data_IF_687009503280
#
_entry.id   IF_687009503280
#
_cell.length_a   1.000
_cell.length_b   1.000
_cell.length_c   1.000
_cell.angle_alpha   90.00
_cell.angle_beta   90.00
_cell.angle_gamma   90.00
#
_symmetry.space_group_name_H-M   'P 1'
#
loop_
_entity.id
_entity.type
_entity.pdbx_description
1 polymer ?
#
# COMPACT_ATOMS: atom_id res chain seq x y z
N UNK A 1 29.75 -9.30 -2.18
CA UNK A 1 28.23 -8.36 -2.32
C UNK A 1 27.20 -8.89 -2.48
N UNK A 2 25.99 -8.79 -1.97
CA UNK A 2 24.91 -9.45 -2.14
C UNK A 2 24.05 -8.75 -3.20
N UNK A 3 23.60 -10.19 -3.91
CA UNK A 3 22.80 -9.60 -5.31
C UNK A 3 21.41 -8.78 -5.03
N UNK A 4 21.32 -8.53 -4.00
CA UNK A 4 20.49 -7.16 -3.62
C UNK A 4 20.91 -5.91 -3.34
N UNK A 5 19.92 -4.75 -3.49
CA UNK A 5 20.46 -3.59 -3.65
C UNK A 5 19.18 -2.74 -3.10
N UNK A 6 19.18 -2.18 -1.86
CA UNK A 6 17.94 -1.28 -1.32
C UNK A 6 18.66 -0.15 -0.76
N UNK A 7 18.57 1.04 -1.95
CA UNK A 7 18.65 1.92 -1.72
C UNK A 7 17.86 3.24 -1.98
N UNK A 8 18.00 4.22 -1.34
CA UNK A 8 17.13 5.73 -1.45
C UNK A 8 17.40 6.43 -2.86
N UNK A 9 16.29 6.81 -3.15
CA UNK A 9 16.21 7.73 -4.47
C UNK A 9 16.46 9.04 -4.14
N UNK A 10 17.85 9.31 -3.95
CA UNK A 10 17.96 10.80 -3.66
C UNK A 10 18.46 11.92 -4.87
N UNK A 11 17.57 12.65 -4.81
CA UNK A 11 17.62 13.37 -6.16
C UNK A 11 18.26 14.38 -5.53
N UNK A 12 19.11 15.15 -6.05
CA UNK A 12 19.74 16.80 -5.75
C UNK A 12 19.00 17.58 -5.72
N UNK A 13 18.40 18.26 -4.84
CA UNK A 13 17.68 19.50 -4.61
C UNK A 13 18.36 20.50 -4.71
N UNK A 14 17.57 21.49 -5.52
CA UNK A 14 18.03 23.20 -5.04
C UNK A 14 18.04 23.67 -3.70
N UNK A 15 19.16 24.43 -2.88
CA UNK A 15 19.61 24.95 -1.69
C UNK A 15 18.01 25.27 -1.32
N UNK A 16 18.13 24.60 0.23
CA UNK A 16 16.42 25.30 0.41
C UNK A 16 15.23 24.27 0.19
N UNK A 17 15.68 23.73 -0.80
CA UNK A 17 14.54 22.25 -1.26
C UNK A 17 14.81 21.12 -0.43
N UNK A 18 13.65 20.56 0.33
CA UNK A 18 13.75 18.93 0.55
C UNK A 18 12.34 18.92 -0.02
N UNK A 19 12.49 16.88 -0.25
CA UNK A 19 11.97 16.57 -0.83
C UNK A 19 10.88 16.17 0.35
N UNK A 20 9.41 15.81 0.00
CA UNK A 20 7.92 15.95 0.76
C UNK A 20 7.79 14.50 1.05
N UNK A 21 8.47 13.66 0.46
CA UNK A 21 8.60 11.75 0.53
C UNK A 21 9.87 11.37 -0.01
N UNK A 22 9.63 9.90 0.90
CA UNK A 22 11.09 9.56 0.12
C UNK A 22 10.71 7.84 -0.50
N UNK A 23 11.22 7.48 -1.49
CA UNK A 23 11.40 6.30 -2.26
C UNK A 23 12.71 5.63 -1.65
N UNK A 24 12.40 4.63 -1.44
CA UNK A 24 13.99 3.17 -1.67
C UNK A 24 13.88 2.14 -2.94
N UNK A 25 14.35 1.85 -3.48
CA UNK A 25 14.30 0.80 -4.37
C UNK A 25 14.97 -0.19 -4.31
N UNK A 26 14.48 -1.51 -4.80
CA UNK A 26 15.04 -2.64 -4.48
C UNK A 26 15.27 -3.33 -5.75
N UNK A 27 16.59 -3.23 -5.96
CA UNK A 27 16.91 -4.41 -7.05
C UNK A 27 17.95 -5.64 -6.80
N UNK A 28 17.69 -6.61 -7.84
CA UNK A 28 18.28 -7.77 -8.09
C UNK A 28 19.51 -8.17 -9.04
N UNK A 29 20.21 -8.39 -9.00
CA UNK A 29 21.43 -8.42 -10.27
C UNK A 29 21.80 -7.35 -11.25
N UNK A 30 21.22 -6.24 -10.58
CA UNK A 30 21.13 -4.95 -11.22
C UNK A 30 19.74 -4.23 -11.89
N UNK A 31 18.38 -5.70 -11.68
CA UNK A 31 17.47 -4.98 -12.22
C UNK A 31 16.32 -4.61 -11.10
N UNK A 32 15.69 -4.08 -11.60
CA UNK A 32 14.60 -3.03 -10.14
C UNK A 32 13.64 -4.25 -10.37
N UNK A 33 13.48 -4.51 -9.06
CA UNK A 33 12.15 -5.19 -8.71
C UNK A 33 11.19 -4.48 -8.56
N UNK A 34 11.68 -3.65 -7.31
CA UNK A 34 9.42 -2.59 -7.05
C UNK A 34 10.62 -1.59 -5.85
N UNK A 35 9.83 -0.82 -5.42
CA UNK A 35 9.91 0.39 -4.92
C UNK A 35 9.18 0.39 -3.84
N UNK A 36 9.86 0.82 -2.22
CA UNK A 36 9.00 1.11 -0.98
C UNK A 36 8.84 2.46 -0.68
N UNK A 37 7.88 3.28 -1.23
CA UNK A 37 7.30 4.50 -1.71
C UNK A 37 6.05 5.08 -0.36
N UNK A 38 6.97 6.07 0.08
CA UNK A 38 6.27 7.31 0.95
C UNK A 38 5.33 8.22 -0.03
N UNK A 39 4.06 7.85 -0.04
CA UNK A 39 3.39 8.93 -0.86
C UNK A 39 2.69 10.47 0.09
N UNK A 40 2.13 10.95 0.05
CA UNK A 40 1.30 12.10 0.55
C UNK A 40 0.55 11.67 1.78
N UNK A 41 -0.36 10.48 1.15
CA UNK A 41 -1.17 10.02 1.69
C UNK A 41 -0.57 8.59 2.98
N UNK A 42 -0.44 7.68 2.00
CA UNK A 42 -0.24 6.67 2.15
C UNK A 42 1.37 5.95 1.78
N UNK A 43 1.57 4.86 2.83
CA UNK A 43 3.06 4.16 1.94
C UNK A 43 2.34 2.92 1.12
N UNK A 44 3.46 2.56 -0.18
CA UNK A 44 2.68 1.51 -1.30
C UNK A 44 4.36 1.42 -1.95
N UNK A 45 3.92 0.16 -2.49
CA UNK A 45 4.94 -0.31 -3.17
C UNK A 45 4.81 -0.29 -4.67
N UNK A 46 5.58 0.86 -5.72
CA UNK A 46 5.39 1.04 -6.86
C UNK A 46 7.04 2.19 -7.38
N UNK A 47 7.52 1.37 -8.61
CA UNK A 47 6.89 0.39 -9.51
C UNK A 47 6.93 -0.84 -8.96
N UNK A 48 6.13 -1.95 -9.55
CA UNK A 48 6.08 -3.30 -9.16
C UNK A 48 6.86 -3.50 -10.53
N UNK A 49 8.10 -4.45 -11.36
CA UNK A 49 8.12 -5.19 -12.49
C UNK A 49 8.33 -6.51 -12.32
N UNK A 50 7.95 -7.39 -13.73
CA UNK A 50 8.44 -8.48 -13.92
C UNK A 50 10.13 -8.70 -14.20
N UNK A 51 10.66 -9.72 -14.02
CA UNK A 51 11.99 -9.99 -14.33
C UNK A 51 12.70 -9.92 -15.38
N UNK A 52 11.53 -9.59 -16.55
CA UNK A 52 12.05 -8.77 -17.61
C UNK A 52 12.02 -7.43 -17.53
N UNK A 53 11.87 -6.43 -15.93
CA UNK A 53 12.07 -4.68 -16.16
C UNK A 53 11.08 -4.79 -16.82
N UNK A 54 9.52 -4.83 -17.26
CA UNK A 54 8.57 -4.08 -17.51
C UNK A 54 7.04 -4.08 -16.17
N UNK A 55 7.18 -2.93 -16.06
CA UNK A 55 6.10 -2.32 -15.02
C UNK A 55 4.85 -3.31 -15.02
N UNK A 56 4.15 -3.41 -13.86
CA UNK A 56 2.84 -4.43 -14.00
C UNK A 56 1.72 -3.93 -13.17
N UNK A 57 2.47 -2.52 -12.22
CA UNK A 57 1.47 -1.95 -11.60
C UNK A 57 1.18 -0.47 -12.17
N UNK A 58 0.43 0.38 -11.87
CA UNK A 58 0.17 1.46 -12.28
C UNK A 58 -0.31 2.48 -10.96
N UNK A 59 -0.21 4.02 -10.95
CA UNK A 59 -0.15 4.63 -9.74
C UNK A 59 -1.14 6.15 -10.39
N UNK A 60 -1.87 6.53 -9.46
CA UNK A 60 -2.66 7.91 -10.13
C UNK A 60 -3.20 7.68 -11.32
N UNK A 61 -3.93 6.70 -11.60
CA UNK A 61 -5.06 7.12 -12.93
C UNK A 61 -6.06 7.65 -12.74
N UNK A 62 -6.33 8.73 -13.81
CA UNK A 62 -7.34 9.39 -14.13
C UNK A 62 -8.64 8.99 -13.70
N UNK A 63 -8.85 8.05 -13.30
CA UNK A 63 -10.20 7.45 -12.90
C UNK A 63 -10.18 7.41 -11.56
N UNK A 64 -9.04 7.20 -10.73
CA UNK A 64 -8.92 6.75 -9.76
C UNK A 64 -7.64 7.32 -8.86
N UNK A 65 -7.37 8.81 -8.80
CA UNK A 65 -6.20 9.19 -8.65
C UNK A 65 -5.54 8.71 -7.15
N UNK A 66 -6.36 8.33 -6.44
CA UNK A 66 -6.10 7.64 -5.13
C UNK A 66 -5.68 6.39 -4.99
N UNK A 67 -5.60 5.33 -5.94
CA UNK A 67 -4.93 4.47 -6.09
C UNK A 67 -3.40 4.11 -6.77
N UNK A 68 -2.54 3.76 -5.43
CA UNK A 68 -1.40 3.55 -5.93
C UNK A 68 -0.46 2.26 -5.61
N UNK A 69 -0.42 1.49 -6.92
CA UNK A 69 0.06 0.30 -7.24
C UNK A 69 -0.09 -1.04 -6.14
N UNK A 70 0.84 -1.42 -5.43
CA UNK A 70 0.54 -2.23 -4.17
C UNK A 70 -0.24 -1.46 -2.75
N UNK A 71 -1.07 -1.02 -1.96
CA UNK A 71 -1.59 -0.43 -0.95
C UNK A 71 -2.32 -1.56 -0.18
N UNK A 72 -2.09 -0.79 1.28
CA UNK A 72 -2.98 -1.28 2.16
C UNK A 72 -3.17 0.32 3.27
N UNK A 73 -4.83 0.03 3.07
CA UNK A 73 -6.07 1.21 3.19
C UNK A 73 -6.99 0.80 3.92
N UNK A 74 -7.77 1.36 5.29
CA UNK A 74 -9.30 1.27 5.32
C UNK A 74 -9.83 2.51 4.94
N UNK A 75 -11.16 2.44 4.45
CA UNK A 75 -12.41 3.32 4.36
C UNK A 75 -13.06 3.50 5.40
N UNK A 76 -13.44 2.82 6.08
CA UNK A 76 -14.11 3.13 7.38
C UNK A 76 -13.43 2.32 8.41
N UNK A 77 -12.38 3.46 9.11
CA UNK A 77 -11.95 3.43 10.69
C UNK A 77 -12.14 3.76 11.71
N UNK A 78 -12.84 3.12 12.97
CA UNK A 78 -13.39 3.90 13.67
C UNK A 78 -12.51 4.15 15.43
N UNK A 79 -12.27 5.01 15.24
CA UNK A 79 -11.32 5.08 16.60
C UNK A 79 -12.51 5.46 17.90
N UNK A 80 -12.75 5.12 18.93
CA UNK A 80 -13.51 4.76 19.71
C UNK A 80 -12.78 5.67 21.32
N UNK A 81 -13.29 7.33 21.58
CA UNK A 81 -12.03 7.93 22.23
C UNK A 81 -13.08 8.00 23.83
N UNK A 82 -12.51 7.27 24.66
CA UNK A 82 -13.38 8.10 26.15
C UNK A 82 -13.21 9.72 26.17
N UNK A 83 -14.00 10.04 26.96
CA UNK A 83 -14.28 11.48 27.62
C UNK A 83 -15.04 11.66 28.75
N UNK A 84 -15.00 12.90 28.97
CA UNK A 84 -15.39 12.99 30.49
C UNK A 84 -16.82 12.41 30.51
N UNK A 85 -17.40 12.39 31.94
CA UNK A 85 -18.33 11.43 32.11
C UNK A 85 -19.02 10.28 32.00
N UNK A 86 -17.90 9.46 31.48
CA UNK A 86 -17.84 7.96 31.01
C UNK A 86 -18.51 7.73 29.74
N UNK A 87 -18.40 8.94 28.72
CA UNK A 87 -19.18 9.12 27.42
C UNK A 87 -17.49 8.69 26.35
N UNK A 88 -17.86 8.02 24.95
CA UNK A 88 -16.91 7.71 24.44
C UNK A 88 -17.48 8.60 23.26
N UNK A 89 -16.64 9.06 22.43
CA UNK A 89 -16.47 9.56 21.12
C UNK A 89 -16.39 8.88 20.20
N UNK A 90 -17.22 8.52 18.42
CA UNK A 90 -16.48 7.71 17.75
C UNK A 90 -15.61 9.02 16.67
N UNK A 91 -14.55 8.87 16.67
CA UNK A 91 -13.58 9.75 15.67
C UNK A 91 -13.58 8.36 14.41
N UNK A 92 -14.40 8.86 13.35
CA UNK A 92 -13.97 8.10 11.61
C UNK A 92 -13.41 8.77 10.93
N UNK A 93 -12.13 7.78 10.41
CA UNK A 93 -11.31 8.21 9.35
C UNK A 93 -11.29 7.68 8.33
N UNK A 94 -10.99 8.18 7.06
CA UNK A 94 -10.81 7.52 6.07
C UNK A 94 -9.27 7.32 5.46
N UNK A 95 -8.45 5.67 5.59
CA UNK A 95 -7.41 5.91 5.48
C UNK A 95 -7.12 4.95 3.66
N UNK A 96 -8.48 4.99 2.96
CA UNK A 96 -8.48 4.74 1.57
C UNK A 96 -8.30 5.80 0.35
N UNK A 97 -9.13 6.58 1.24
CA UNK A 97 -9.11 7.91 0.11
C UNK A 97 -7.88 9.15 0.17
N UNK A 98 -8.11 10.10 -0.46
CA UNK A 98 -7.05 11.39 -0.52
C UNK A 98 -7.43 12.41 -0.40
N UNK A 99 -9.22 12.77 0.19
CA UNK A 99 -10.18 13.65 0.14
C UNK A 99 -11.30 13.24 1.42
N UNK A 100 -11.75 13.98 1.85
CA UNK A 100 -13.17 13.31 2.54
C UNK A 100 -14.26 12.79 1.94
N UNK A 101 -14.44 11.60 2.34
CA UNK A 101 -15.42 11.09 1.85
C UNK A 101 -16.50 10.55 2.49
N UNK A 102 -17.54 10.85 2.25
CA UNK A 102 -18.88 10.43 3.13
C UNK A 102 -18.93 11.07 4.36
N UNK A 103 -18.55 12.33 4.62
CA UNK A 103 -17.81 12.77 6.14
C UNK A 103 -16.67 12.55 6.85
N UNK A 104 -15.95 11.31 6.36
CA UNK A 104 -14.26 10.82 6.90
C UNK A 104 -13.38 11.79 6.37
N UNK A 105 -12.64 12.22 7.24
CA UNK A 105 -11.80 13.26 6.78
C UNK A 105 -10.50 12.35 6.66
N UNK A 106 -9.47 12.03 5.82
CA UNK A 106 -8.62 11.70 5.28
C UNK A 106 -7.66 11.10 6.57
N UNK A 107 -7.40 10.17 6.56
CA UNK A 107 -6.04 9.77 7.19
C UNK A 107 -4.68 10.11 7.02
N UNK A 108 -3.57 9.60 7.23
CA UNK A 108 -1.93 9.36 6.49
C UNK A 108 -1.84 8.35 7.69
N UNK A 109 -1.30 7.15 6.17
CA UNK A 109 -0.19 6.04 7.04
C UNK A 109 1.10 6.33 6.71
N UNK A 110 1.55 6.89 7.99
CA UNK A 110 3.45 7.11 7.77
C UNK A 110 4.33 6.25 8.05
N UNK A 111 5.32 5.91 6.92
CA UNK A 111 6.49 5.18 7.40
C UNK A 111 7.10 6.14 8.47
N UNK A 112 7.57 5.41 9.66
CA UNK A 112 8.25 5.44 10.91
C UNK A 112 9.46 5.43 11.04
N UNK A 113 9.97 3.56 10.41
CA UNK A 113 11.13 2.80 10.86
C UNK A 113 10.71 2.69 9.15
N UNK A 114 12.23 1.68 8.42
CA UNK A 114 11.94 0.39 7.72
C UNK A 114 13.32 -0.29 7.72
N UNK A 115 13.46 -1.43 8.10
CA UNK A 115 14.50 -2.05 8.57
C UNK A 115 14.57 -3.78 7.33
N UNK A 116 15.86 -3.45 6.84
CA UNK A 116 16.05 -4.42 6.03
C UNK A 116 16.91 -5.79 5.73
N UNK A 117 16.94 -7.14 5.59
CA UNK A 117 17.59 -7.63 5.77
C UNK A 117 17.37 -8.89 4.59
N UNK A 118 18.92 -9.41 4.52
CA UNK A 118 18.99 -10.61 3.15
C UNK A 118 18.43 -12.06 4.06
N UNK A 119 17.18 -12.68 4.24
CA UNK A 119 16.98 -13.63 5.07
C UNK A 119 17.28 -15.04 4.05
N UNK A 120 18.45 -15.31 3.19
CA UNK A 120 18.78 -16.01 2.91
C UNK A 120 19.08 -15.77 1.20
N UNK A 121 20.03 -17.38 0.52
CA UNK A 121 20.39 -16.85 -0.95
C UNK A 121 18.57 -16.73 -1.48
N UNK A 122 18.83 -15.72 -2.28
CA UNK A 122 17.23 -15.27 -3.03
C UNK A 122 16.18 -14.51 -2.36
N UNK A 123 16.17 -14.59 -0.71
CA UNK A 123 15.42 -13.70 -0.16
C UNK A 123 16.00 -12.76 0.48
N UNK A 124 14.45 -11.68 0.13
CA UNK A 124 15.08 -9.89 1.04
C UNK A 124 13.77 -10.11 1.65
N UNK A 125 14.05 -9.46 2.61
CA UNK A 125 13.10 -8.72 3.53
C UNK A 125 13.12 -7.30 4.08
N UNK A 126 12.17 -6.76 4.10
CA UNK A 126 11.47 -4.95 4.95
C UNK A 126 10.75 -5.47 5.74
N UNK A 127 10.82 -4.64 6.90
CA UNK A 127 9.82 -4.65 8.30
C UNK A 127 9.80 -3.33 8.53
N UNK A 128 8.91 -2.99 7.64
CA UNK A 128 8.20 -1.49 7.88
C UNK A 128 7.40 -1.24 9.48
N UNK A 129 7.54 -0.11 10.13
CA UNK A 129 6.75 0.38 11.15
C UNK A 129 6.52 1.82 10.63
N UNK A 130 4.75 1.33 10.55
CA UNK A 130 3.92 2.56 10.12
C UNK A 130 3.04 2.77 10.69
N UNK A 131 2.51 4.46 10.93
CA UNK A 131 1.64 5.43 11.91
C UNK A 131 0.40 5.90 11.40
N UNK A 132 -0.68 4.98 11.74
CA UNK A 132 -1.86 5.46 11.07
C UNK A 132 -2.32 6.91 11.74
N UNK A 133 -2.21 7.97 11.28
CA UNK A 133 -2.90 9.11 12.25
C UNK A 133 -4.41 9.79 10.99
N UNK A 134 -4.82 10.71 12.20
CA UNK A 134 -6.01 11.05 12.04
C UNK A 134 -5.66 12.29 11.29
N UNK A 135 -6.16 12.94 10.42
CA UNK A 135 -6.35 14.55 10.05
C UNK A 135 -5.78 15.62 11.32
N UNK A 136 -4.97 16.38 10.56
CA UNK A 136 -4.60 17.87 12.03
C UNK A 136 -5.97 18.24 12.32
N UNK A 137 -5.88 18.37 13.02
CA UNK A 137 -6.84 18.92 14.31
C UNK A 137 -6.46 19.65 15.72
N UNK A 138 -7.21 19.94 16.59
CA UNK A 138 -7.01 21.39 17.70
C UNK A 138 -6.15 20.09 19.03
N UNK A 139 -4.80 20.57 19.57
CA UNK A 139 -4.36 19.96 19.66
C UNK A 139 -3.61 18.69 19.37
N UNK A 140 -4.09 18.41 18.25
CA UNK A 140 -2.67 17.72 17.57
C UNK A 140 -2.53 18.05 15.86
N UNK A 141 -1.34 18.61 15.45
CA UNK A 141 -1.56 19.16 14.53
C UNK A 141 -0.86 18.41 13.45
N UNK A 142 -0.10 17.26 13.80
CA UNK A 142 0.50 16.25 13.15
C UNK A 142 -0.73 14.99 12.72
N UNK A 143 -1.57 15.34 13.64
CA UNK A 143 -2.72 14.06 13.78
C UNK A 143 -2.54 12.74 14.56
N UNK A 144 -3.71 12.91 15.48
CA UNK A 144 -3.33 11.98 16.28
C UNK A 144 -2.86 10.38 15.64
N UNK A 145 -1.98 9.68 16.67
CA UNK A 145 -1.92 8.00 15.67
C UNK A 145 -3.01 7.44 16.61
N UNK A 146 -3.24 6.75 15.84
CA UNK A 146 -4.66 5.31 16.43
C UNK A 146 -3.79 4.37 16.33
N UNK A 147 -3.69 3.73 14.89
CA UNK A 147 -3.12 2.38 15.08
C UNK A 147 -1.46 2.55 14.80
N UNK A 148 -0.74 1.55 15.16
CA UNK A 148 0.55 1.34 14.80
C UNK A 148 0.71 -0.33 13.47
N UNK A 149 0.88 -0.28 12.34
CA UNK A 149 1.38 -0.99 11.35
C UNK A 149 2.64 -1.61 11.41
N UNK A 150 2.79 -3.03 11.89
CA UNK A 150 3.99 -3.73 11.58
C UNK A 150 3.65 -4.59 9.91
N UNK A 151 4.26 -4.01 8.81
CA UNK A 151 4.31 -4.71 7.00
C UNK A 151 5.82 -5.17 7.08
N UNK A 152 5.69 -6.44 7.15
CA UNK A 152 6.62 -7.27 6.38
C UNK A 152 6.47 -7.53 4.63
N UNK A 153 7.28 -7.20 3.98
CA UNK A 153 7.38 -7.54 2.84
C UNK A 153 8.74 -8.53 2.30
N UNK A 154 8.13 -9.77 1.66
CA UNK A 154 9.31 -10.68 1.76
C UNK A 154 8.89 -10.83 0.34
N UNK A 155 10.37 -10.66 -0.43
CA UNK A 155 10.60 -10.31 -2.05
C UNK A 155 11.78 -12.03 -2.06
N UNK A 156 11.28 -12.73 -3.35
CA UNK A 156 11.75 -13.97 -3.65
C UNK A 156 12.26 -13.45 -5.54
N UNK A 157 13.01 -13.13 -6.08
CA UNK A 157 13.15 -13.20 -7.30
C UNK A 157 13.21 -14.39 -7.46
N UNK A 158 12.79 -14.71 -9.05
CA UNK A 158 12.96 -15.56 -10.01
C UNK A 158 12.97 -15.39 -11.44
N UNK A 159 13.54 -16.39 -12.22
CA UNK A 159 13.27 -16.02 -14.14
C UNK A 159 12.10 -16.10 -14.35
N UNK A 160 10.79 -16.88 -14.10
CA UNK A 160 9.58 -16.19 -14.86
C UNK A 160 8.65 -15.35 -13.92
N UNK A 161 8.40 -15.30 -12.21
CA UNK A 161 8.15 -14.91 -11.50
C UNK A 161 8.76 -14.32 -10.91
N UNK A 162 8.08 -12.74 -10.23
CA UNK A 162 8.74 -12.30 -8.47
C UNK A 162 7.55 -12.62 -7.43
N UNK A 163 8.38 -13.38 -6.24
CA UNK A 163 7.10 -13.96 -5.40
C UNK A 163 7.40 -12.59 -4.51
N UNK A 164 5.95 -12.20 -3.98
CA UNK A 164 6.30 -10.98 -2.81
C UNK A 164 4.70 -10.81 -2.64
N UNK A 165 5.37 -11.54 -0.81
CA UNK A 165 4.68 -12.05 0.47
C UNK A 165 4.39 -10.43 1.07
N UNK A 166 3.73 -10.28 1.13
CA UNK A 166 3.43 -9.01 2.39
C UNK A 166 2.29 -9.13 3.69
N UNK A 167 2.85 -9.15 4.93
CA UNK A 167 1.88 -9.17 5.84
C UNK A 167 1.87 -8.16 6.77
N UNK A 168 0.67 -7.44 7.22
CA UNK A 168 0.41 -6.35 7.62
C UNK A 168 -0.29 -6.92 9.18
N UNK A 169 0.29 -6.29 10.19
CA UNK A 169 -0.54 -6.00 11.54
C UNK A 169 -0.52 -5.13 12.04
N UNK A 170 -2.06 -4.63 12.10
CA UNK A 170 -2.76 -3.69 12.69
C UNK A 170 -2.88 -3.60 13.98
N UNK A 171 -2.21 -2.61 14.70
CA UNK A 171 -2.71 -2.91 16.19
C UNK A 171 -3.00 -1.50 17.03
N UNK A 172 -3.95 -1.32 17.58
CA UNK A 172 -4.60 0.22 18.31
C UNK A 172 -3.65 0.93 18.84
N UNK A 173 -3.48 2.02 19.13
CA UNK A 173 -2.81 2.82 20.49
C UNK A 173 -3.37 2.21 21.59
N UNK A 174 -3.88 3.30 22.54
CA UNK A 174 -4.69 3.35 23.62
C UNK A 174 -6.40 3.04 23.34
N UNK A 175 -6.88 3.73 22.02
CA UNK A 175 -8.06 3.45 22.08
C UNK A 175 -8.50 2.02 21.27
N UNK A 176 -9.35 1.85 21.35
CA UNK A 176 -10.37 0.60 20.63
C UNK A 176 -10.51 0.96 19.69
N UNK A 177 -10.03 0.02 18.46
CA UNK A 177 -10.58 0.39 16.55
C UNK A 177 -11.43 -0.43 16.17
N UNK A 178 -11.64 -0.45 15.04
CA UNK A 178 -13.44 -0.97 14.74
C UNK A 178 -12.70 -0.53 12.84
N UNK A 179 -12.75 -1.78 12.09
CA UNK A 179 -12.85 -1.27 10.81
C UNK A 179 -14.08 -2.19 10.26
N UNK A 180 -14.62 -1.33 9.07
CA UNK A 180 -15.56 -1.44 8.56
C UNK A 180 -17.19 -1.26 8.59
N UNK A 181 -18.46 -1.65 8.28
CA UNK A 181 -18.52 -2.51 6.79
C UNK A 181 -18.19 -1.45 5.86
N UNK A 182 -17.06 -2.10 4.53
CA UNK A 182 -16.99 -1.07 3.43
C UNK A 182 -17.01 -2.18 2.46
N UNK A 183 -17.46 -1.25 0.67
CA UNK A 183 -17.13 -2.01 -0.13
C UNK A 183 -15.37 -1.90 -0.93
N UNK A 184 -14.54 -1.38 0.50
CA UNK A 184 -13.18 -1.21 -0.41
C UNK A 184 -12.11 -2.42 0.36
N UNK A 185 -11.24 -2.40 -0.55
CA UNK A 185 -10.50 -3.71 0.00
C UNK A 185 -9.71 -2.79 1.13
N UNK A 186 -8.92 -3.60 2.18
CA UNK A 186 -7.94 -3.84 2.83
C UNK A 186 -6.96 -3.30 2.43
N UNK A 187 -6.27 -4.66 1.25
CA UNK A 187 -5.03 -4.85 0.73
C UNK A 187 -5.22 -4.77 -0.72
N UNK A 188 -4.70 -3.67 -1.62
CA UNK A 188 -5.29 -3.33 -2.63
C UNK A 188 -4.24 -3.34 -3.91
N UNK A 189 -4.46 -3.76 -4.98
CA UNK A 189 -3.73 -3.78 -6.07
C UNK A 189 -4.10 -3.32 -7.73
N UNK A 190 -3.67 -1.86 -8.02
CA UNK A 190 -3.68 -1.05 -8.98
C UNK A 190 -2.90 -1.68 -10.40
N UNK A 191 -3.05 -2.92 -10.95
CA UNK A 191 -2.59 -2.88 -12.38
C UNK A 191 -2.32 -1.88 -13.28
N UNK A 192 -1.41 -2.48 -14.10
CA UNK A 192 -0.91 -1.49 -15.41
C UNK A 192 -2.34 -1.32 -16.41
N UNK A 193 -2.26 0.04 -16.60
CA UNK A 193 -3.06 0.23 -17.60
C UNK A 193 -3.73 -0.25 -18.88
N UNK A 194 -2.50 -0.97 -19.38
CA UNK A 194 -2.53 -1.96 -20.55
C UNK A 194 -2.69 -3.26 -20.19
N UNK A 195 -2.92 -2.95 -18.81
CA UNK A 195 -3.85 -4.82 -18.39
C UNK A 195 -4.98 -4.58 -17.64
N UNK A 196 -6.20 -3.53 -18.24
CA UNK A 196 -7.50 -3.05 -17.61
C UNK A 196 -8.30 -4.38 -18.88
N UNK A 197 -9.34 -4.83 -18.18
CA UNK A 197 -10.60 -5.28 -18.78
C UNK A 197 -10.86 -4.90 -20.45
N UNK A 198 -10.70 -3.73 -20.76
CA UNK A 198 -11.39 -2.76 -21.71
C UNK A 198 -9.67 -2.67 -22.89
N UNK A 199 -8.72 -3.42 -22.94
CA UNK A 199 -7.36 -3.33 -22.64
C UNK A 199 -6.49 -4.93 -22.79
N UNK A 200 -7.41 -6.05 -22.61
CA UNK A 200 -7.23 -7.01 -22.69
C UNK A 200 -7.12 -8.13 -21.38
N UNK A 201 -6.65 -7.13 -20.41
CA UNK A 201 -6.50 -7.60 -19.52
C UNK A 201 -8.10 -8.91 -18.83
N UNK A 202 -7.35 -10.01 -17.78
CA UNK A 202 -8.49 -10.53 -17.32
C UNK A 202 -8.67 -10.71 -15.50
N UNK A 203 -9.34 -10.89 -15.08
CA UNK A 203 -9.57 -11.39 -13.58
C UNK A 203 -10.44 -12.96 -13.47
N UNK A 204 -9.58 -13.59 -12.98
CA UNK A 204 -10.10 -14.66 -12.17
C UNK A 204 -10.26 -14.88 -10.98
N UNK A 205 -10.54 -15.77 -9.99
CA UNK A 205 -10.90 -16.20 -8.50
C UNK A 205 -10.06 -17.70 -8.41
N UNK A 206 -10.60 -17.57 -7.49
CA UNK A 206 -10.12 -18.89 -7.01
C UNK A 206 -11.28 -20.08 -6.91
N UNK A 207 -12.65 -19.70 -7.31
CA UNK A 207 -13.51 -20.58 -8.25
C UNK A 207 -13.79 -20.58 -9.64
N UNK A 208 -13.01 -19.93 -10.15
CA UNK A 208 -13.07 -19.73 -11.62
C UNK A 208 -14.01 -18.98 -12.60
N UNK A 209 -14.78 -17.77 -11.46
CA UNK A 209 -15.55 -16.86 -11.51
C UNK A 209 -14.34 -15.68 -12.52
N UNK A 210 -14.72 -15.27 -13.88
CA UNK A 210 -14.34 -14.16 -14.18
C UNK A 210 -14.88 -13.08 -14.27
N UNK A 211 -14.07 -11.96 -14.44
CA UNK A 211 -14.66 -10.62 -14.73
C UNK A 211 -15.37 -10.21 -13.16
N UNK A 212 -14.95 -8.57 -12.42
CA UNK A 212 -15.09 -7.84 -11.76
C UNK A 212 -16.15 -8.12 -10.77
N UNK A 213 -17.40 -7.89 -11.90
CA UNK A 213 -18.15 -7.98 -11.23
C UNK A 213 -19.21 -9.30 -10.24
N UNK A 214 -18.71 -10.60 -10.78
CA UNK A 214 -18.47 -12.38 -10.46
C UNK A 214 -17.72 -12.11 -9.12
N UNK A 215 -17.01 -11.61 -9.40
CA UNK A 215 -15.49 -11.78 -8.11
C UNK A 215 -15.61 -10.67 -7.15
N UNK A 216 -16.33 -10.05 -7.36
CA UNK A 216 -16.93 -8.83 -5.65
C UNK A 216 -17.62 -9.34 -4.61
N UNK A 217 -16.86 -9.19 -3.81
CA UNK A 217 -17.98 -9.71 -2.78
C UNK A 217 -17.17 -10.77 -1.95
N UNK A 218 -17.39 -11.71 -0.94
CA UNK A 218 -17.62 -12.70 -0.12
C UNK A 218 -16.78 -14.21 -0.52
N UNK A 219 -15.84 -14.92 -0.13
CA UNK A 219 -15.85 -16.17 -0.83
C UNK A 219 -14.62 -16.43 -1.83
N UNK A 220 -13.95 -15.62 -2.49
CA UNK A 220 -12.65 -16.00 -3.01
C UNK A 220 -11.24 -15.95 -2.40
N UNK A 221 -10.63 -16.79 -2.43
CA UNK A 221 -9.31 -16.95 -1.76
C UNK A 221 -8.11 -16.08 -2.22
N UNK A 222 -7.85 -16.33 -3.64
CA UNK A 222 -7.26 -15.71 -4.48
C UNK A 222 -7.74 -14.65 -5.71
N UNK A 223 -7.53 -14.09 -6.02
CA UNK A 223 -7.87 -13.11 -7.38
C UNK A 223 -6.28 -13.22 -8.36
N UNK A 224 -6.51 -13.98 -9.41
CA UNK A 224 -5.49 -13.51 -10.63
C UNK A 224 -5.74 -12.49 -11.74
N UNK A 225 -5.03 -11.47 -11.91
CA UNK A 225 -5.49 -10.53 -12.92
C UNK A 225 -3.88 -10.64 -14.02
N UNK A 226 -4.36 -11.33 -14.97
CA UNK A 226 -3.70 -11.37 -15.86
C UNK A 226 -4.05 -10.18 -17.36
N UNK A 227 -2.83 -9.60 -18.19
CA UNK A 227 -2.73 -8.90 -18.95
C UNK A 227 -1.88 -8.65 -19.74
N UNK A 228 -2.23 -7.91 -21.11
CA UNK A 228 -0.69 -7.53 -21.77
C UNK A 228 0.36 -6.15 -21.21
N UNK A 229 1.59 -6.10 -21.11
CA UNK A 229 2.35 -5.42 -20.44
C UNK A 229 3.59 -5.09 -21.62
N UNK A 230 4.41 -4.04 -21.77
CA UNK A 230 5.28 -3.41 -22.01
C UNK A 230 5.12 -3.37 -23.78
N UNK A 231 3.78 -3.29 -24.05
CA UNK A 231 3.38 -2.85 -25.67
C UNK A 231 2.91 -4.24 -26.52
N UNK A 232 2.41 -4.84 -25.51
CA UNK A 232 2.13 -6.28 -26.36
C UNK A 232 2.26 -7.63 -25.24
#
# INVERSE_FOLDING_TARGET
MGDFVFESDVVALPRGAWSKTHRVALSWRGRDMLAFTQGPFRTYLYPLYTPSGVAVTGEGPADHPHHSSVWIGADHLHCRVPVAGGHVEDYTYCFYLNENFQGRAPGRIREVACESMEGGPGHFRAVQTNEWRGPAEWGAQDGRVVARETRIVDVRPGETYHLVDIRSRLEPTQWELAIGPTRHAYFNVRVAESMRATKGGTIVDSEGRVGGDRISGPGAVWVDYSGPVGGG
#
